data_IF_419450984418
#
_entry.id   IF_419450984418
#
_cell.length_a   1.000
_cell.length_b   1.000
_cell.length_c   1.000
_cell.angle_alpha   90.00
_cell.angle_beta   90.00
_cell.angle_gamma   90.00
#
_symmetry.space_group_name_H-M   'P 1'
#
loop_
_entity.id
_entity.type
_entity.pdbx_description
1 polymer ?
#
# COMPACT_ATOMS: atom_id res chain seq x y z
N UNK A 1 -21.47 25.85 48.76
CA UNK A 1 -20.38 25.32 48.36
C UNK A 1 -20.41 23.76 47.92
N UNK A 2 -20.58 23.77 46.94
CA UNK A 2 -20.31 21.95 46.50
C UNK A 2 -18.76 21.89 45.97
N UNK A 3 -17.90 21.13 46.15
CA UNK A 3 -16.76 21.39 45.38
C UNK A 3 -17.10 19.96 44.67
N UNK A 4 -17.11 20.65 43.25
CA UNK A 4 -17.07 19.31 41.70
C UNK A 4 -15.65 19.11 41.95
N UNK A 5 -15.57 17.41 42.24
CA UNK A 5 -14.51 16.88 41.70
C UNK A 5 -14.33 16.20 40.80
N UNK A 6 -13.29 16.69 39.99
CA UNK A 6 -12.70 16.68 38.81
C UNK A 6 -12.25 15.49 38.16
N UNK A 7 -13.14 14.22 37.63
CA UNK A 7 -12.81 13.12 37.25
C UNK A 7 -11.91 13.47 36.28
N UNK A 8 -10.79 12.79 36.70
CA UNK A 8 -9.85 12.22 35.73
C UNK A 8 -10.41 11.53 34.73
N UNK A 9 -10.66 11.42 33.30
CA UNK A 9 -10.54 10.48 32.35
C UNK A 9 -8.59 10.09 32.06
N UNK A 10 -9.17 8.89 32.25
CA UNK A 10 -7.66 8.43 31.74
C UNK A 10 -7.40 8.26 30.43
N UNK A 11 -6.54 9.13 30.07
CA UNK A 11 -6.22 9.48 28.67
C UNK A 11 -5.60 8.13 28.00
N UNK A 12 -6.26 7.36 27.77
CA UNK A 12 -5.81 6.06 27.00
C UNK A 12 -5.32 6.65 25.93
N UNK A 13 -3.94 7.49 25.97
CA UNK A 13 -2.60 7.36 24.47
C UNK A 13 -3.33 7.01 23.49
N UNK A 14 -3.48 7.08 22.17
CA UNK A 14 -4.54 6.16 20.84
C UNK A 14 -3.15 6.22 21.09
N UNK A 15 -3.02 4.33 20.41
CA UNK A 15 -1.56 4.17 20.08
C UNK A 15 -0.98 3.46 18.86
N UNK A 16 -1.90 4.74 17.96
CA UNK A 16 -1.85 5.10 16.54
C UNK A 16 -1.62 6.27 16.01
N UNK A 17 -0.86 6.61 14.75
CA UNK A 17 -1.15 8.04 13.89
C UNK A 17 -1.71 8.06 12.85
N UNK A 18 -2.06 8.76 12.46
CA UNK A 18 -3.19 9.07 11.28
C UNK A 18 -2.66 10.36 10.78
N UNK A 19 -2.70 11.09 9.40
CA UNK A 19 -1.74 11.70 8.70
C UNK A 19 -2.55 11.49 6.84
N UNK A 20 -3.32 12.58 6.49
CA UNK A 20 -3.37 12.60 5.55
C UNK A 20 -2.35 13.35 4.17
N UNK A 21 -2.38 12.85 3.13
CA UNK A 21 -1.56 13.26 2.07
C UNK A 21 -2.72 13.13 1.03
N UNK A 22 -2.04 14.46 0.16
CA UNK A 22 -1.85 14.34 -1.51
C UNK A 22 -1.43 13.96 -2.20
N UNK A 23 -1.63 13.51 -3.37
CA UNK A 23 -0.31 12.94 -4.89
C UNK A 23 0.50 13.30 -4.89
N UNK A 24 0.80 15.07 -4.57
CA UNK A 24 2.33 15.78 -4.41
C UNK A 24 3.08 15.05 -3.41
N UNK A 25 2.78 14.54 -2.27
CA UNK A 25 3.25 14.46 -0.93
C UNK A 25 3.49 12.86 -0.50
N UNK A 26 2.66 11.97 -1.63
CA UNK A 26 2.23 10.95 -0.92
C UNK A 26 3.43 10.01 -1.22
N UNK A 27 4.40 10.11 -2.24
CA UNK A 27 5.29 8.73 -2.57
C UNK A 27 7.00 9.59 -1.94
N UNK A 28 6.97 10.97 -0.99
CA UNK A 28 8.08 11.29 -0.41
C UNK A 28 7.81 10.48 0.93
N UNK A 29 6.86 10.07 1.36
CA UNK A 29 6.51 9.44 2.91
C UNK A 29 6.75 7.95 2.05
N UNK A 30 5.90 7.51 1.10
CA UNK A 30 5.45 5.98 1.17
C UNK A 30 6.60 5.44 1.05
N UNK A 31 7.81 6.39 0.02
CA UNK A 31 8.79 5.42 -0.57
C UNK A 31 10.19 5.58 1.10
N UNK A 32 9.82 6.08 1.81
CA UNK A 32 10.41 6.12 3.31
C UNK A 32 9.98 4.72 4.01
N UNK A 33 8.60 5.10 3.77
CA UNK A 33 8.12 3.26 4.38
C UNK A 33 8.36 2.38 4.04
N UNK A 34 8.59 2.13 2.61
CA UNK A 34 8.92 1.06 1.83
C UNK A 34 10.49 0.91 2.36
N UNK A 35 11.21 1.86 1.92
CA UNK A 35 12.64 1.90 2.39
C UNK A 35 13.02 1.38 3.92
N UNK A 36 12.28 1.44 5.02
CA UNK A 36 12.37 1.38 6.00
C UNK A 36 11.89 -0.48 6.42
N UNK A 37 10.61 -0.89 5.64
CA UNK A 37 10.41 -2.02 5.50
C UNK A 37 11.22 -3.62 6.08
N UNK A 38 10.84 -4.19 7.30
CA UNK A 38 11.51 -4.60 7.91
C UNK A 38 11.48 -6.73 7.36
N UNK A 39 10.05 -7.03 7.00
CA UNK A 39 9.56 -8.20 6.86
C UNK A 39 8.91 -8.32 5.50
N UNK A 40 7.36 -7.10 5.33
CA UNK A 40 6.50 -7.58 4.09
C UNK A 40 6.03 -6.61 4.05
N UNK A 41 5.93 -6.06 2.88
CA UNK A 41 5.06 -5.24 2.19
C UNK A 41 3.87 -6.07 0.92
N UNK A 42 2.76 -5.46 1.22
CA UNK A 42 1.66 -5.55 0.57
C UNK A 42 0.90 -4.47 -0.62
N UNK A 43 1.10 -4.10 -1.60
CA UNK A 43 0.36 -3.27 -2.48
C UNK A 43 -1.05 -3.66 -3.27
N UNK A 44 -1.92 -3.16 -3.05
CA UNK A 44 -2.65 -3.50 -4.11
C UNK A 44 -3.40 -2.21 -4.24
N UNK A 45 -3.08 -2.68 -6.02
CA UNK A 45 -3.64 -0.87 -6.93
C UNK A 45 -3.90 -1.54 -8.37
N UNK A 46 -5.25 -1.11 -9.02
CA UNK A 46 -5.56 -1.95 -10.09
C UNK A 46 -4.76 -1.84 -11.45
N UNK A 47 -4.01 -0.53 -11.71
CA UNK A 47 -3.64 0.05 -12.74
C UNK A 47 -1.74 -0.01 -12.33
N UNK A 48 -1.00 -0.28 -13.45
CA UNK A 48 0.59 -0.24 -13.28
C UNK A 48 0.69 0.47 -15.10
N UNK A 49 1.58 1.61 -14.24
CA UNK A 49 2.22 2.45 -15.23
C UNK A 49 3.54 2.47 -15.59
N UNK A 50 4.09 2.44 -16.62
CA UNK A 50 5.79 2.12 -17.02
C UNK A 50 6.61 3.39 -16.25
N UNK A 51 5.64 4.46 -16.43
CA UNK A 51 6.59 5.98 -15.76
C UNK A 51 6.56 5.87 -14.04
N UNK A 52 5.58 5.09 -13.32
CA UNK A 52 5.50 4.79 -12.09
C UNK A 52 6.64 4.34 -11.88
N UNK A 53 6.51 2.54 -12.88
CA UNK A 53 7.29 1.73 -11.96
C UNK A 53 8.89 2.37 -12.12
N UNK A 54 9.20 3.29 -12.88
CA UNK A 54 11.02 4.05 -13.20
C UNK A 54 11.02 4.26 -12.12
N UNK A 55 10.17 4.67 -10.76
CA UNK A 55 10.06 5.51 -9.42
C UNK A 55 10.59 3.88 -8.58
N UNK A 56 9.78 2.89 -8.40
CA UNK A 56 9.51 2.53 -7.66
C UNK A 56 10.50 0.95 -7.84
N UNK A 57 10.89 0.51 -8.73
CA UNK A 57 11.75 -0.83 -8.92
C UNK A 57 12.67 -0.08 -8.67
N UNK A 58 13.87 1.01 -8.10
CA UNK A 58 14.97 0.61 -7.36
C UNK A 58 14.66 0.23 -6.09
N UNK A 59 13.40 0.76 -5.58
CA UNK A 59 13.15 0.13 -4.17
C UNK A 59 12.43 -1.14 -4.21
N UNK A 60 12.00 -1.97 -5.03
CA UNK A 60 11.40 -3.27 -4.81
C UNK A 60 12.78 -3.81 -5.10
N UNK A 61 14.04 -3.68 -5.81
CA UNK A 61 15.27 -4.40 -5.91
C UNK A 61 16.11 -4.03 -4.58
N UNK A 62 15.87 -3.26 -3.94
CA UNK A 62 16.64 -3.08 -2.49
C UNK A 62 15.58 -4.01 -1.46
N UNK A 63 14.16 -4.17 -1.60
CA UNK A 63 13.19 -4.85 -0.63
C UNK A 63 13.84 -6.37 -1.19
N UNK A 64 13.78 -6.94 -2.09
CA UNK A 64 14.62 -7.96 -2.68
C UNK A 64 15.58 -8.47 -2.40
N UNK A 65 17.10 -7.67 -2.27
CA UNK A 65 18.01 -7.55 -1.90
C UNK A 65 18.17 -8.19 -0.55
N UNK A 66 17.12 -7.24 0.25
CA UNK A 66 17.08 -7.72 1.75
C UNK A 66 16.09 -8.97 1.91
N UNK A 67 15.24 -9.62 1.02
CA UNK A 67 14.88 -10.37 1.45
C UNK A 67 13.43 -10.14 2.02
N UNK A 68 13.12 -9.35 1.73
CA UNK A 68 11.61 -8.42 2.62
C UNK A 68 10.66 -9.24 1.21
N UNK A 69 9.29 -9.92 1.62
CA UNK A 69 8.38 -10.47 1.07
C UNK A 69 7.95 -9.07 0.58
N UNK A 70 7.55 -8.84 -0.82
CA UNK A 70 6.75 -7.88 -1.39
C UNK A 70 5.72 -9.01 -2.30
N UNK A 71 4.02 -8.52 -2.19
CA UNK A 71 3.18 -8.85 -2.93
C UNK A 71 2.98 -8.08 -3.82
N UNK A 72 2.28 -7.62 -4.71
CA UNK A 72 1.36 -7.12 -5.47
C UNK A 72 0.03 -7.43 -5.94
N UNK A 73 -0.87 -7.09 -5.55
CA UNK A 73 -2.36 -7.04 -5.53
C UNK A 73 -2.61 -6.60 -7.32
N UNK A 74 -2.98 -6.77 -7.98
CA UNK A 74 -3.46 -6.06 -9.06
C UNK A 74 -4.50 -6.65 -9.97
N UNK A 75 -5.03 -5.72 -10.84
CA UNK A 75 -5.69 -6.51 -11.84
C UNK A 75 -5.54 -7.18 -13.35
N UNK A 76 -6.31 -8.08 -13.75
CA UNK A 76 -5.44 -8.58 -14.78
C UNK A 76 -5.62 -8.36 -15.74
N UNK A 77 -4.27 -8.16 -16.52
CA UNK A 77 -3.43 -7.78 -17.84
C UNK A 77 -4.89 -7.67 -18.61
N UNK A 78 -5.77 -8.49 -18.90
CA UNK A 78 -6.31 -8.68 -20.21
C UNK A 78 -7.97 -8.03 -20.09
N UNK A 79 -8.55 -7.45 -18.20
CA UNK A 79 -9.17 -6.81 -18.30
C UNK A 79 -9.20 -5.10 -17.95
N UNK A 80 -7.72 -4.86 -18.94
CA UNK A 80 -7.31 -3.26 -19.45
C UNK A 80 -7.32 -3.19 -21.18
N UNK A 81 -7.72 -2.14 -20.99
CA UNK A 81 -7.60 -1.76 -22.31
C UNK A 81 -5.71 -2.11 -22.86
N UNK A 82 -6.23 -2.32 -24.46
CA UNK A 82 -4.75 -2.27 -24.63
C UNK A 82 -3.29 -1.90 -24.30
N UNK A 83 -3.35 -0.60 -23.78
CA UNK A 83 -2.30 0.22 -24.13
C UNK A 83 -1.81 0.15 -22.34
N UNK A 84 -3.14 -0.20 -21.45
CA UNK A 84 -2.29 -0.22 -19.86
C UNK A 84 -2.76 -1.74 -19.93
N UNK A 85 -2.92 -2.80 -20.57
CA UNK A 85 -2.64 -4.52 -20.81
C UNK A 85 -1.16 -4.45 -20.84
N UNK A 86 -0.27 -4.24 -21.70
CA UNK A 86 1.06 -4.24 -22.38
C UNK A 86 1.93 -3.64 -20.97
N UNK A 87 1.36 -2.37 -20.44
CA UNK A 87 2.24 -1.97 -19.51
C UNK A 87 2.01 -2.67 -17.85
N UNK A 88 0.71 -3.56 -17.40
CA UNK A 88 0.59 -4.27 -16.63
C UNK A 88 1.42 -5.78 -17.42
N UNK A 89 1.26 -6.21 -18.26
CA UNK A 89 2.17 -7.43 -18.56
C UNK A 89 3.68 -7.68 -18.20
N UNK A 90 4.13 -6.37 -18.61
CA UNK A 90 5.73 -6.00 -18.64
C UNK A 90 5.76 -5.96 -17.04
N UNK A 91 5.74 -5.34 -16.32
CA UNK A 91 5.67 -5.05 -15.17
C UNK A 91 5.46 -6.55 -13.96
N UNK A 92 4.33 -7.25 -14.74
CA UNK A 92 4.04 -8.49 -13.96
C UNK A 92 5.26 -9.61 -13.94
N UNK A 93 5.95 -9.66 -15.35
CA UNK A 93 7.10 -10.08 -15.50
C UNK A 93 8.56 -9.81 -14.52
N UNK A 94 8.74 -8.05 -14.85
CA UNK A 94 9.28 -7.41 -14.28
C UNK A 94 9.24 -8.29 -12.43
N UNK A 95 8.37 -8.14 -12.01
CA UNK A 95 7.92 -8.43 -10.47
C UNK A 95 8.45 -9.98 -10.67
N UNK A 96 8.15 -11.16 -11.25
CA UNK A 96 8.66 -12.17 -11.19
C UNK A 96 10.01 -12.29 -11.22
N UNK A 97 10.55 -11.22 -11.90
CA UNK A 97 12.35 -11.68 -12.17
C UNK A 97 13.14 -11.09 -10.76
N UNK A 98 12.00 -10.53 -9.92
CA UNK A 98 12.64 -9.93 -9.03
C UNK A 98 12.58 -10.59 -7.31
N UNK A 99 11.62 -11.90 -7.76
CA UNK A 99 10.87 -12.45 -6.74
C UNK A 99 9.60 -11.55 -6.13
N UNK A 100 9.25 -10.75 -6.66
CA UNK A 100 8.25 -10.10 -6.27
C UNK A 100 6.88 -10.78 -6.35
N UNK A 101 6.22 -11.14 -5.64
CA UNK A 101 4.55 -12.37 -5.91
C UNK A 101 3.64 -11.33 -6.35
N UNK A 102 2.96 -11.31 -8.06
CA UNK A 102 1.56 -10.62 -8.50
C UNK A 102 0.76 -11.22 -7.89
N UNK A 103 -0.23 -11.18 -7.69
CA UNK A 103 -1.50 -11.61 -7.66
C UNK A 103 -2.33 -11.19 -7.87
N UNK A 104 -3.06 -11.66 -9.22
CA UNK A 104 -4.02 -11.16 -10.45
C UNK A 104 -5.53 -11.26 -9.96
N UNK A 105 -5.78 -10.40 -9.69
CA UNK A 105 -8.04 -10.21 -9.56
C UNK A 105 -8.34 -9.80 -10.91
N UNK A 106 -9.50 -10.32 -10.80
CA UNK A 106 -10.29 -10.58 -11.84
C UNK A 106 -12.02 -9.66 -11.21
N UNK A 107 -12.49 -8.99 -11.93
CA UNK A 107 -13.89 -8.72 -11.53
C UNK A 107 -13.78 -7.24 -11.06
N UNK A 108 -13.44 -6.49 -12.17
CA UNK A 108 -12.99 -4.96 -12.10
C UNK A 108 -12.41 -4.33 -10.27
N UNK A 109 -11.25 -5.28 -10.68
CA UNK A 109 -10.70 -4.96 -8.77
C UNK A 109 -10.43 -3.23 -8.77
N UNK A 110 -10.49 -2.56 -7.42
CA UNK A 110 -10.33 -0.89 -7.88
C UNK A 110 -10.06 -0.55 -6.29
N UNK A 111 -8.91 -1.71 -5.50
CA UNK A 111 -8.54 -1.12 -4.28
C UNK A 111 -7.42 -0.45 -4.30
N UNK A 112 -7.09 0.43 -3.44
CA UNK A 112 -5.85 1.15 -3.35
C UNK A 112 -5.81 1.15 -2.09
N UNK A 113 -4.63 0.45 -1.63
CA UNK A 113 -3.89 0.51 0.10
C UNK A 113 -2.60 -0.04 -0.30
N UNK A 114 -2.09 0.24 0.61
CA UNK A 114 -0.86 -0.65 0.99
C UNK A 114 -0.27 -0.53 2.60
N UNK A 115 0.15 -2.42 2.91
CA UNK A 115 0.56 -3.12 4.11
C UNK A 115 2.03 -3.02 4.45
N UNK A 116 2.60 -2.69 5.29
CA UNK A 116 3.59 -2.79 5.71
C UNK A 116 4.15 -2.86 7.11
N UNK A 117 4.53 -4.18 7.04
CA UNK A 117 5.09 -5.22 7.92
C UNK A 117 3.46 -5.21 8.88
N UNK A 118 2.75 -4.92 8.46
CA UNK A 118 1.72 -5.59 9.29
C UNK A 118 1.09 -4.06 10.36
N UNK A 119 1.68 -3.00 10.22
CA UNK A 119 2.11 -2.18 11.25
C UNK A 119 1.73 -0.68 10.97
N UNK A 120 1.89 -0.49 9.68
CA UNK A 120 1.61 0.73 8.57
C UNK A 120 0.32 0.45 7.46
N UNK A 121 -1.02 1.12 7.83
CA UNK A 121 -1.77 1.06 6.35
C UNK A 121 -1.56 2.39 6.01
N UNK A 122 -1.24 2.22 4.57
CA UNK A 122 -1.59 3.21 3.41
C UNK A 122 -3.36 2.74 2.73
N UNK A 123 -4.14 3.99 2.79
CA UNK A 123 -5.43 3.67 2.03
C UNK A 123 -5.80 4.86 1.64
N UNK A 124 -6.87 5.15 0.60
CA UNK A 124 -6.81 5.80 -0.21
C UNK A 124 -7.31 6.04 -1.56
N UNK A 125 -7.48 6.94 -2.27
CA UNK A 125 -8.17 7.04 -3.56
C UNK A 125 -6.84 6.50 -5.34
N UNK A 126 -5.46 7.21 -4.14
CA UNK A 126 -4.29 7.37 -5.37
C UNK A 126 -4.19 5.67 -5.94
N UNK A 127 -4.13 5.31 -6.93
CA UNK A 127 -3.16 4.48 -7.77
C UNK A 127 -1.86 4.02 -7.53
N UNK A 128 -1.63 3.69 -6.67
CA UNK A 128 0.14 3.93 -6.15
C UNK A 128 0.93 3.32 -7.04
N UNK A 129 0.44 2.13 -8.02
CA UNK A 129 1.55 1.81 -9.11
C UNK A 129 1.49 2.78 -10.28
N UNK A 130 0.45 3.58 -10.39
CA UNK A 130 0.15 4.33 -12.38
C UNK A 130 -0.25 5.79 -12.04
N UNK A 131 -0.34 6.51 -10.44
CA UNK A 131 -0.67 7.52 -10.14
C UNK A 131 0.13 8.44 -11.38
N UNK A 132 -0.28 9.63 -12.11
CA UNK A 132 0.38 10.40 -12.69
C UNK A 132 -0.31 12.01 -12.41
N UNK A 133 -1.34 12.24 -12.43
CA UNK A 133 -1.73 13.69 -12.60
C UNK A 133 -3.66 14.01 -11.79
N UNK A 134 -4.07 13.13 -11.60
CA UNK A 134 -5.13 12.94 -10.89
C UNK A 134 -4.91 13.72 -9.67
N UNK A 135 -6.16 14.22 -9.02
CA UNK A 135 -6.03 14.78 -7.19
C UNK A 135 -6.58 13.99 -6.36
N UNK A 136 -5.94 13.52 -5.40
CA UNK A 136 -5.82 11.86 -5.05
C UNK A 136 -5.74 12.35 -3.76
N UNK A 137 -6.46 11.37 -2.55
CA UNK A 137 -6.09 11.41 -1.01
C UNK A 137 -5.51 10.09 -0.63
N UNK A 138 -4.32 10.48 0.12
CA UNK A 138 -4.26 8.83 0.88
C UNK A 138 -3.83 9.15 2.46
N UNK A 139 -4.50 8.26 2.73
CA UNK A 139 -4.53 8.23 4.54
C UNK A 139 -3.12 7.17 5.03
N UNK A 140 -2.24 7.71 5.75
CA UNK A 140 -1.36 6.58 6.07
C UNK A 140 -1.51 6.97 8.02
N UNK A 141 -1.61 5.47 8.11
CA UNK A 141 -2.33 5.00 9.46
C UNK A 141 -1.06 4.36 10.35
N UNK A 142 -0.30 4.38 11.44
CA UNK A 142 0.43 3.63 11.57
C UNK A 142 0.27 3.46 13.21
N UNK A 143 -0.33 2.11 13.28
CA UNK A 143 -0.60 1.13 14.39
C UNK A 143 -1.34 -0.54 14.27
N UNK A 144 -0.40 -1.19 14.13
CA UNK A 144 -1.06 -2.97 14.08
C UNK A 144 -2.39 -2.91 14.06
N UNK A 145 -2.82 -2.45 15.18
CA UNK A 145 -4.41 -3.01 14.72
C UNK A 145 -4.93 -2.88 13.39
N UNK A 146 -4.68 -1.61 13.17
CA UNK A 146 -5.62 -1.15 11.86
C UNK A 146 -5.19 -1.43 10.58
N UNK A 147 -3.40 -2.00 10.42
CA UNK A 147 -3.23 -2.86 9.55
C UNK A 147 -3.69 -4.12 9.57
N UNK A 148 -3.64 -4.76 11.10
CA UNK A 148 -4.19 -6.36 10.90
C UNK A 148 -6.17 -6.61 10.42
N UNK A 149 -6.45 -5.28 10.86
CA UNK A 149 -7.82 -5.27 11.06
C UNK A 149 -8.01 -5.26 9.35
N UNK A 150 -7.16 -4.60 8.28
CA UNK A 150 -7.42 -4.30 6.95
C UNK A 150 -6.96 -5.91 6.10
N UNK A 151 -5.90 -5.95 6.68
CA UNK A 151 -5.40 -7.73 6.10
C UNK A 151 -6.46 -8.50 6.34
N UNK A 152 -6.95 -8.72 7.46
CA UNK A 152 -7.88 -9.82 7.88
C UNK A 152 -9.38 -9.66 7.20
N UNK A 153 -9.82 -8.51 7.36
CA UNK A 153 -10.80 -8.10 6.41
C UNK A 153 -10.78 -8.23 4.57
N UNK A 154 -9.70 -8.12 4.13
CA UNK A 154 -9.31 -8.86 2.93
C UNK A 154 -9.27 -9.92 2.53
N UNK A 155 -8.72 -10.84 4.04
CA UNK A 155 -8.39 -12.43 4.08
C UNK A 155 -7.41 -12.74 3.20
N UNK A 156 -6.22 -11.52 3.67
CA UNK A 156 -4.93 -11.62 2.52
C UNK A 156 -4.48 -12.96 3.02
N UNK A 157 -4.20 -13.72 3.92
CA UNK A 157 -3.78 -15.10 4.42
C UNK A 157 -4.10 -15.98 3.54
N UNK A 158 -5.09 -15.99 2.95
CA UNK A 158 -5.60 -16.56 1.78
C UNK A 158 -4.30 -17.07 0.33
N UNK A 159 -3.71 -15.66 0.71
CA UNK A 159 -2.75 -15.99 -0.79
C UNK A 159 -1.65 -15.32 -0.52
N UNK A 160 -1.18 -15.47 0.98
CA UNK A 160 0.23 -15.34 1.49
C UNK A 160 0.71 -16.30 2.21
#
# INVERSE_FOLDING_TARGET
MKKMTKSNSDASGSLFSSKLFDENRFYDCFLKDLNNAKEEVIIESPFISTKRMKLLVPIFKKLAKRKIKVYIITRRPEEHVEEYRWQSEKAIRMFEVMGIQPLLCVGNHHRKLAIIDREILWEGSLNILSQIKSREIMRRIEGEHFALEMFDFLKLEKFL
#
